data_IF_068977172522
#
_entry.id   IF_068977172522
#
_cell.length_a   1.000
_cell.length_b   1.000
_cell.length_c   1.000
_cell.angle_alpha   90.00
_cell.angle_beta   90.00
_cell.angle_gamma   90.00
#
_symmetry.space_group_name_H-M   'P 1'
#
loop_
_entity.id
_entity.type
_entity.pdbx_description
1 polymer ?
#
# COMPACT_ATOMS: atom_id res chain seq x y z
N UNK A 1 -2.47 -22.95 47.62
CA UNK A 1 -1.87 -20.89 47.64
C UNK A 1 -0.63 -20.79 46.88
N UNK A 2 0.46 -22.53 46.96
CA UNK A 2 1.41 -22.29 46.09
C UNK A 2 1.60 -22.58 44.85
N UNK A 3 0.97 -23.10 44.76
CA UNK A 3 1.10 -23.73 42.94
C UNK A 3 0.42 -22.45 41.64
N UNK A 4 -0.32 -22.00 42.27
CA UNK A 4 -1.00 -20.34 41.10
C UNK A 4 0.40 -19.77 41.24
N UNK A 5 1.29 -19.63 42.07
CA UNK A 5 2.25 -18.14 41.98
C UNK A 5 3.62 -18.87 41.08
N UNK A 6 3.94 -20.26 40.96
CA UNK A 6 4.73 -20.69 39.73
C UNK A 6 4.20 -21.02 38.46
N UNK A 7 3.13 -20.80 38.21
CA UNK A 7 2.04 -20.65 37.05
C UNK A 7 2.36 -18.78 36.34
N UNK A 8 1.97 -18.07 37.16
CA UNK A 8 2.13 -16.92 36.62
C UNK A 8 3.81 -16.28 36.70
N UNK A 9 4.62 -17.10 37.62
CA UNK A 9 6.07 -16.86 37.32
C UNK A 9 6.98 -17.58 35.80
N UNK A 10 6.26 -18.70 36.01
CA UNK A 10 6.62 -19.11 34.80
C UNK A 10 6.46 -18.56 33.42
N UNK A 11 5.37 -17.79 32.83
CA UNK A 11 4.89 -16.85 31.91
C UNK A 11 5.67 -15.72 31.96
N UNK A 12 5.94 -15.06 32.91
CA UNK A 12 6.26 -13.79 33.65
C UNK A 12 7.92 -14.02 33.04
N UNK A 13 8.07 -15.11 33.10
CA UNK A 13 9.74 -15.17 33.03
C UNK A 13 10.13 -15.49 31.15
N UNK A 14 8.79 -16.02 30.73
CA UNK A 14 8.66 -16.58 29.19
C UNK A 14 8.32 -14.76 28.04
N UNK A 15 7.72 -13.94 28.94
CA UNK A 15 7.50 -12.88 28.43
C UNK A 15 8.63 -11.99 28.67
N UNK A 16 10.17 -12.21 29.33
CA UNK A 16 11.27 -11.66 28.88
C UNK A 16 11.46 -11.64 27.04
N UNK A 17 10.94 -10.93 26.70
CA UNK A 17 11.34 -11.10 25.15
C UNK A 17 12.88 -10.65 24.89
N UNK A 18 13.82 -11.58 24.72
CA UNK A 18 14.49 -10.71 24.31
C UNK A 18 15.19 -9.70 23.11
N UNK A 19 15.32 -8.40 23.38
CA UNK A 19 15.56 -7.53 22.59
C UNK A 19 16.05 -8.04 21.63
N UNK A 20 15.38 -8.29 20.64
CA UNK A 20 15.63 -8.85 19.34
C UNK A 20 17.17 -7.79 18.84
N UNK A 21 18.15 -8.54 18.69
CA UNK A 21 19.55 -7.46 18.37
C UNK A 21 18.86 -7.27 16.71
N UNK A 22 19.44 -5.74 16.47
CA UNK A 22 19.44 -5.13 15.44
C UNK A 22 19.50 -5.66 14.01
N UNK A 23 20.74 -6.79 14.42
CA UNK A 23 21.23 -7.21 13.44
C UNK A 23 20.11 -8.81 12.65
N UNK A 24 19.61 -9.42 13.75
CA UNK A 24 18.53 -10.19 13.38
C UNK A 24 17.43 -9.59 13.02
N UNK A 25 17.03 -8.37 13.27
CA UNK A 25 15.97 -7.73 12.71
C UNK A 25 16.55 -7.41 11.66
N UNK A 26 17.35 -6.50 11.15
CA UNK A 26 18.13 -6.39 9.92
C UNK A 26 17.58 -7.76 8.71
N UNK A 27 18.46 -8.79 9.24
CA UNK A 27 18.50 -9.98 8.02
C UNK A 27 16.84 -10.46 8.15
N UNK A 28 15.89 -10.60 8.88
CA UNK A 28 14.34 -10.41 9.17
C UNK A 28 14.00 -9.80 8.33
N UNK A 29 14.16 -8.76 7.92
CA UNK A 29 13.40 -7.39 7.02
C UNK A 29 13.89 -7.87 5.92
N UNK A 30 15.44 -7.77 5.49
CA UNK A 30 15.85 -7.85 4.21
C UNK A 30 15.27 -8.55 3.14
N UNK A 31 15.10 -9.67 3.35
CA UNK A 31 14.51 -10.95 2.23
C UNK A 31 12.80 -10.52 1.70
N UNK A 32 11.96 -10.50 2.92
CA UNK A 32 11.01 -9.19 2.85
C UNK A 32 11.02 -8.17 1.41
N UNK A 33 11.69 -7.56 2.18
CA UNK A 33 11.93 -6.01 1.80
C UNK A 33 11.96 -6.15 0.25
N UNK A 34 13.72 -7.37 -0.42
CA UNK A 34 13.81 -7.22 -1.58
C UNK A 34 12.87 -7.71 -2.62
N UNK A 35 12.14 -8.83 -1.86
CA UNK A 35 10.80 -9.50 -3.21
C UNK A 35 9.85 -8.34 -2.98
N UNK A 36 9.18 -7.36 -2.17
CA UNK A 36 8.55 -6.32 -2.22
C UNK A 36 8.87 -5.44 -3.45
N UNK A 37 10.34 -5.05 -3.22
CA UNK A 37 10.73 -4.00 -4.44
C UNK A 37 10.80 -4.60 -5.29
N UNK A 38 11.31 -5.75 -5.84
CA UNK A 38 11.34 -6.02 -6.70
C UNK A 38 10.05 -6.40 -7.81
N UNK A 39 9.36 -6.73 -6.88
CA UNK A 39 7.58 -6.49 -7.15
C UNK A 39 7.14 -5.14 -7.33
N UNK A 40 7.71 -3.81 -7.14
CA UNK A 40 7.29 -2.62 -7.21
C UNK A 40 8.23 -2.06 -8.83
N UNK A 41 9.30 -2.57 -9.09
CA UNK A 41 10.44 -2.41 -9.90
C UNK A 41 9.93 -3.04 -11.20
N UNK A 42 9.01 -4.60 -10.95
CA UNK A 42 8.49 -5.07 -12.16
C UNK A 42 6.85 -3.75 -12.36
N UNK A 43 6.45 -3.36 -11.33
CA UNK A 43 4.95 -2.76 -11.56
C UNK A 43 5.36 -1.61 -12.45
N UNK A 44 6.70 -0.95 -11.80
CA UNK A 44 7.25 0.68 -12.67
C UNK A 44 7.90 0.31 -13.97
N UNK A 45 8.37 -0.88 -14.09
CA UNK A 45 8.43 -1.57 -15.89
C UNK A 45 7.07 -1.62 -16.88
N UNK A 46 6.48 -2.07 -16.20
CA UNK A 46 4.81 -1.75 -16.29
C UNK A 46 4.21 -0.49 -16.82
N UNK A 47 4.40 0.04 -15.80
CA UNK A 47 4.09 1.66 -16.03
C UNK A 47 4.81 2.56 -17.04
N UNK A 48 6.33 2.11 -17.69
CA UNK A 48 6.99 2.71 -18.30
C UNK A 48 6.36 2.29 -19.71
N UNK A 49 5.35 1.01 -19.48
CA UNK A 49 5.68 0.38 -21.37
C UNK A 49 4.22 0.96 -21.76
N UNK A 50 3.31 0.78 -20.85
CA UNK A 50 1.87 1.37 -20.86
C UNK A 50 1.75 2.89 -20.83
N UNK A 51 2.35 4.44 -20.19
CA UNK A 51 2.52 5.08 -20.33
C UNK A 51 2.18 5.37 -21.99
N UNK A 52 3.20 4.65 -22.59
CA UNK A 52 3.10 4.93 -24.17
C UNK A 52 2.00 4.71 -24.92
N UNK A 53 0.78 3.59 -24.19
CA UNK A 53 -0.56 3.46 -24.72
C UNK A 53 -1.33 4.41 -25.21
N UNK A 54 -1.67 4.21 -26.63
CA UNK A 54 -2.90 5.54 -26.86
C UNK A 54 -4.09 5.99 -25.90
N UNK A 55 -4.50 4.78 -25.16
CA UNK A 55 -5.69 4.43 -24.29
C UNK A 55 -4.79 5.92 -22.80
N UNK A 56 -3.47 5.58 -22.73
CA UNK A 56 -3.25 6.84 -21.57
C UNK A 56 -2.39 7.93 -22.36
N UNK A 57 -2.11 8.35 -23.71
CA UNK A 57 -2.43 9.30 -24.05
C UNK A 57 -3.17 10.44 -24.19
N UNK A 58 -4.43 9.32 -24.47
CA UNK A 58 -5.45 9.93 -25.08
C UNK A 58 -6.50 10.45 -23.10
N UNK A 59 -6.37 9.38 -22.35
CA UNK A 59 -7.26 9.35 -21.00
C UNK A 59 -6.12 9.48 -20.09
N UNK A 60 -4.83 10.84 -19.85
CA UNK A 60 -4.15 11.07 -19.14
C UNK A 60 -4.82 10.94 -17.59
N UNK A 61 -6.21 11.08 -17.33
CA UNK A 61 -6.63 10.63 -15.67
C UNK A 61 -6.51 9.58 -15.25
N UNK A 62 -5.96 8.80 -16.28
CA UNK A 62 -5.82 7.17 -15.61
C UNK A 62 -4.55 7.23 -14.47
N UNK A 63 -3.47 7.92 -15.11
CA UNK A 63 -2.47 8.03 -14.11
C UNK A 63 -2.62 9.11 -12.41
N UNK A 64 -3.75 9.74 -12.38
CA UNK A 64 -4.64 9.87 -11.54
C UNK A 64 -5.02 8.67 -10.96
N UNK A 65 -5.24 7.89 -11.54
CA UNK A 65 -6.10 7.02 -10.86
C UNK A 65 -5.13 5.79 -10.64
N UNK A 66 -3.75 5.65 -10.98
CA UNK A 66 -2.88 4.40 -10.67
C UNK A 66 -2.82 4.38 -9.80
N UNK A 67 -2.29 5.75 -8.75
CA UNK A 67 -1.82 5.08 -7.69
C UNK A 67 -2.57 5.14 -5.84
N UNK A 68 -4.14 5.64 -6.29
CA UNK A 68 -5.46 5.58 -5.84
C UNK A 68 -5.45 3.90 -6.16
N UNK A 69 -5.77 3.34 -6.78
CA UNK A 69 -5.86 1.86 -7.11
C UNK A 69 -5.03 1.15 -6.22
N UNK A 70 -3.57 1.49 -6.64
CA UNK A 70 -2.22 0.53 -5.82
C UNK A 70 -2.55 0.68 -4.55
N UNK A 71 -2.55 2.24 -4.04
CA UNK A 71 -3.05 1.92 -2.61
C UNK A 71 -3.88 1.23 -1.77
N UNK A 72 -5.06 1.49 -2.69
CA UNK A 72 -6.08 0.72 -1.88
C UNK A 72 -5.87 -0.63 -1.94
N UNK A 73 -5.41 -1.44 -2.92
CA UNK A 73 -4.47 -2.97 -2.01
C UNK A 73 -3.71 -2.47 -1.10
N UNK A 74 -2.86 -1.95 -0.88
CA UNK A 74 -1.86 -1.96 -0.17
C UNK A 74 -2.93 -1.87 1.82
N UNK A 75 -3.97 -1.19 1.28
CA UNK A 75 -4.74 -0.73 2.06
C UNK A 75 -6.25 -2.32 2.79
N UNK A 76 -6.28 -2.76 1.87
CA UNK A 76 -7.29 -3.70 2.00
C UNK A 76 -6.79 -5.30 2.32
N UNK A 77 -5.55 -5.45 1.17
CA UNK A 77 -4.81 -6.86 1.38
C UNK A 77 -4.49 -7.08 2.46
N UNK A 78 -3.30 -6.03 2.68
CA UNK A 78 -2.57 -6.06 4.52
C UNK A 78 -3.49 -6.22 5.57
N UNK A 79 -4.73 -5.42 5.59
CA UNK A 79 -5.72 -5.50 6.63
C UNK A 79 -6.39 -6.92 6.22
N UNK A 80 -6.48 -7.56 5.32
CA UNK A 80 -6.95 -8.91 5.25
C UNK A 80 -5.98 -10.08 6.04
N UNK A 81 -4.87 -9.93 5.27
CA UNK A 81 -3.92 -10.57 5.31
C UNK A 81 -3.36 -10.49 7.15
N UNK A 82 -3.67 -9.29 8.16
CA UNK A 82 -3.78 -9.10 9.16
C UNK A 82 -4.79 -9.92 10.23
N UNK A 83 -6.33 -9.13 9.65
CA UNK A 83 -7.53 -10.15 10.17
C UNK A 83 -7.06 -11.71 10.05
N UNK A 84 -7.20 -12.13 9.12
CA UNK A 84 -6.64 -13.43 8.72
C UNK A 84 -5.85 -14.39 9.59
N UNK A 85 -4.40 -13.48 9.38
CA UNK A 85 -3.40 -13.79 10.41
C UNK A 85 -3.48 -13.75 11.72
N UNK A 86 -4.20 -13.17 12.10
CA UNK A 86 -4.99 -12.87 13.73
C UNK A 86 -5.70 -13.99 14.37
N UNK A 87 -6.92 -14.25 13.10
CA UNK A 87 -7.80 -15.83 13.14
C UNK A 87 -6.89 -16.91 13.71
N UNK A 88 -6.03 -16.78 12.50
CA UNK A 88 -5.06 -17.97 12.64
C UNK A 88 -4.21 -17.70 13.54
N UNK A 89 -3.66 -17.38 14.38
CA UNK A 89 -3.20 -17.14 15.78
C UNK A 89 -3.45 -17.46 17.07
N UNK A 90 -4.59 -16.95 16.86
CA UNK A 90 -5.75 -17.29 17.99
C UNK A 90 -6.67 -18.94 18.07
N UNK A 91 -6.20 -19.67 16.92
CA UNK A 91 -6.52 -21.06 16.82
C UNK A 91 -8.24 -21.36 16.49
N UNK A 92 -8.25 -20.54 16.13
CA UNK A 92 -10.11 -19.90 14.86
C UNK A 92 -9.94 -21.06 13.57
N UNK A 93 -8.89 -20.91 12.86
CA UNK A 93 -9.12 -21.69 11.77
C UNK A 93 -8.45 -23.06 11.68
N UNK A 94 -7.94 -23.85 12.69
CA UNK A 94 -8.39 -25.32 12.97
C UNK A 94 -9.65 -25.79 12.82
N UNK A 95 -11.09 -25.04 13.03
CA UNK A 95 -12.15 -25.70 13.09
C UNK A 95 -12.17 -25.49 11.10
N UNK A 96 -12.81 -26.29 9.94
CA UNK A 96 -13.15 -26.31 9.21
C UNK A 96 -14.31 -25.26 8.40
N UNK A 97 -15.55 -25.01 9.88
CA UNK A 97 -16.94 -24.24 9.40
C UNK A 97 -16.24 -22.59 9.91
N UNK A 98 -15.32 -22.92 10.84
CA UNK A 98 -15.17 -21.29 11.15
C UNK A 98 -14.40 -20.79 10.00
N UNK A 99 -13.61 -21.25 9.94
CA UNK A 99 -12.29 -21.43 8.82
C UNK A 99 -12.90 -20.63 7.53
N UNK A 100 -14.11 -21.53 6.71
CA UNK A 100 -14.61 -21.49 5.93
C UNK A 100 -15.54 -19.81 6.09
N UNK A 101 -16.19 -19.73 7.26
CA UNK A 101 -17.14 -18.93 7.29
C UNK A 101 -16.08 -17.18 7.30
N UNK A 102 -15.23 -17.10 8.04
CA UNK A 102 -14.08 -16.19 8.00
C UNK A 102 -13.13 -15.68 6.93
N UNK A 103 -13.23 -17.01 6.27
CA UNK A 103 -12.66 -16.61 4.36
C UNK A 103 -13.54 -16.37 3.73
N UNK A 104 -14.79 -16.58 3.80
CA UNK A 104 -16.11 -16.15 2.94
C UNK A 104 -16.28 -14.53 3.19
N UNK A 105 -16.00 -14.39 4.83
CA UNK A 105 -16.86 -12.88 5.25
C UNK A 105 -15.77 -11.75 4.51
N UNK A 106 -14.44 -12.57 4.90
CA UNK A 106 -13.47 -11.41 4.39
C UNK A 106 -13.08 -11.37 3.27
N UNK A 107 -13.34 -12.47 2.20
CA UNK A 107 -13.43 -11.76 0.56
C UNK A 107 -14.54 -11.22 0.24
N UNK A 108 -15.62 -11.29 0.88
CA UNK A 108 -16.74 -10.24 0.38
C UNK A 108 -16.75 -9.26 0.69
N UNK A 109 -16.47 -9.25 1.98
CA UNK A 109 -16.00 -7.65 2.65
C UNK A 109 -14.77 -6.69 1.50
N UNK A 110 -13.75 -7.71 1.43
CA UNK A 110 -12.72 -7.07 0.81
C UNK A 110 -12.50 -6.57 -0.94
N UNK A 111 -13.69 -7.27 -1.11
CA UNK A 111 -14.20 -7.20 -2.45
C UNK A 111 -15.21 -5.84 -2.92
N UNK A 112 -16.51 -5.80 -1.71
CA UNK A 112 -17.41 -4.77 -1.80
C UNK A 112 -16.29 -3.66 -1.23
N UNK A 113 -15.62 -3.52 -0.74
CA UNK A 113 -14.62 -1.87 0.15
C UNK A 113 -13.86 -1.84 -1.23
N UNK A 114 -13.62 -2.97 -2.29
CA UNK A 114 -12.67 -2.80 -3.41
C UNK A 114 -13.37 -1.56 -4.70
N UNK A 115 -14.34 -2.32 -4.70
CA UNK A 115 -15.83 -1.74 -5.71
C UNK A 115 -15.74 -0.30 -5.41
N UNK A 116 -16.39 -0.19 -3.81
CA UNK A 116 -16.76 1.15 -3.76
C UNK A 116 -15.61 2.17 -3.70
N UNK A 117 -14.52 1.93 -3.24
CA UNK A 117 -13.32 2.50 -3.13
C UNK A 117 -12.79 2.86 -4.74
N UNK A 118 -12.69 1.65 -5.83
CA UNK A 118 -12.54 2.05 -7.31
C UNK A 118 -13.59 2.76 -7.79
N UNK A 119 -14.58 2.98 -7.06
CA UNK A 119 -15.75 3.94 -7.97
C UNK A 119 -15.05 5.26 -7.38
N UNK A 120 -15.28 5.39 -6.71
CA UNK A 120 -14.68 6.96 -5.38
C UNK A 120 -13.64 7.50 -5.99
N UNK A 121 -12.42 6.61 -6.13
CA UNK A 121 -10.65 6.93 -6.79
C UNK A 121 -11.49 7.53 -8.04
N UNK A 122 -12.39 6.54 -8.93
CA UNK A 122 -12.47 7.23 -10.47
C UNK A 122 -13.28 8.55 -10.41
N UNK A 123 -14.33 8.89 -9.41
CA UNK A 123 -14.80 10.26 -9.80
C UNK A 123 -13.83 10.98 -9.28
N UNK A 124 -12.45 10.76 -8.37
CA UNK A 124 -11.89 11.86 -7.56
C UNK A 124 -11.11 11.80 -9.11
N UNK A 125 -10.55 11.08 -9.88
CA UNK A 125 -9.79 11.26 -10.78
C UNK A 125 -10.45 12.20 -11.87
N UNK A 126 -11.81 11.29 -11.78
CA UNK A 126 -12.65 12.61 -13.04
C UNK A 126 -12.21 13.98 -12.58
N UNK A 127 -12.59 14.47 -11.39
CA UNK A 127 -12.62 15.38 -11.33
C UNK A 127 -10.99 16.17 -11.01
N UNK A 128 -10.28 15.50 -10.81
CA UNK A 128 -8.84 16.43 -10.86
C UNK A 128 -8.41 16.70 -12.38
N UNK A 129 -8.54 15.42 -13.20
CA UNK A 129 -8.49 15.59 -14.75
C UNK A 129 -9.18 16.72 -15.26
N UNK A 130 -10.13 16.73 -14.62
CA UNK A 130 -11.16 18.71 -15.55
C UNK A 130 -10.73 19.80 -14.56
N UNK A 131 -9.99 19.70 -13.39
CA UNK A 131 -9.56 20.90 -13.18
C UNK A 131 -7.93 21.83 -14.36
N UNK A 132 -7.41 20.62 -14.38
CA UNK A 132 -6.71 22.16 -15.61
C UNK A 132 -6.56 22.34 -16.38
N UNK A 133 -7.65 21.52 -17.87
CA UNK A 133 -8.08 21.97 -19.11
C UNK A 133 -9.71 22.08 -19.08
N UNK A 134 -10.75 22.37 -18.18
CA UNK A 134 -12.03 22.22 -18.03
C UNK A 134 -12.94 21.32 -19.26
N UNK A 135 -11.90 20.72 -20.29
CA UNK A 135 -12.88 19.58 -21.07
C UNK A 135 -13.26 18.45 -20.34
N UNK A 136 -14.78 18.41 -20.79
CA UNK A 136 -15.50 16.85 -20.24
C UNK A 136 -15.59 16.05 -21.15
N UNK A 137 -15.11 15.00 -20.94
CA UNK A 137 -15.29 13.85 -22.42
C UNK A 137 -16.12 12.47 -21.16
N UNK A 138 -17.00 12.42 -21.25
CA UNK A 138 -17.98 11.10 -21.19
C UNK A 138 -17.45 9.64 -21.31
N UNK A 139 -16.90 9.78 -22.56
CA UNK A 139 -15.79 8.58 -22.61
C UNK A 139 -14.97 8.21 -21.88
N UNK A 140 -14.32 8.81 -21.39
CA UNK A 140 -13.13 9.40 -20.41
C UNK A 140 -13.81 9.09 -19.08
N UNK A 141 -14.81 9.27 -18.75
CA UNK A 141 -15.20 8.91 -17.42
C UNK A 141 -16.24 7.46 -17.03
N UNK A 142 -16.24 7.33 -18.28
CA UNK A 142 -16.75 5.62 -18.21
C UNK A 142 -15.99 4.40 -18.48
N UNK A 143 -14.76 5.24 -18.90
CA UNK A 143 -13.60 4.28 -18.99
C UNK A 143 -13.25 4.29 -17.73
N UNK A 144 -12.98 5.63 -16.98
CA UNK A 144 -11.96 4.96 -15.29
C UNK A 144 -12.84 4.70 -15.03
N UNK A 145 -14.41 4.74 -14.87
CA UNK A 145 -14.95 4.15 -14.05
C UNK A 145 -15.46 3.20 -13.91
N UNK A 146 -15.59 1.93 -15.66
CA UNK A 146 -15.95 0.91 -15.83
C UNK A 146 -14.30 -0.05 -15.22
N UNK A 147 -13.56 0.34 -15.94
CA UNK A 147 -11.80 0.46 -15.76
C UNK A 147 -11.76 0.12 -14.38
N UNK A 148 -11.75 0.97 -13.80
CA UNK A 148 -11.07 1.06 -11.90
C UNK A 148 -12.48 0.02 -11.55
N UNK A 149 -13.66 0.06 -11.27
CA UNK A 149 -14.50 -1.10 -11.31
C UNK A 149 -14.06 -2.56 -11.47
N UNK A 150 -13.90 -2.78 -12.98
CA UNK A 150 -13.74 -4.34 -13.34
C UNK A 150 -12.35 -4.74 -12.87
N UNK A 151 -11.36 -3.85 -12.49
CA UNK A 151 -9.82 -4.07 -12.50
C UNK A 151 -9.59 -4.46 -10.48
N UNK A 152 -10.34 -3.05 -10.38
CA UNK A 152 -10.47 -3.40 -8.31
C UNK A 152 -10.92 -4.47 -7.92
N UNK A 153 -12.20 -5.07 -9.01
CA UNK A 153 -13.16 -6.71 -8.32
C UNK A 153 -12.24 -7.80 -9.06
N UNK A 154 -11.40 -7.76 -9.89
CA UNK A 154 -11.07 -8.98 -10.67
C UNK A 154 -9.00 -8.88 -9.66
N UNK A 155 -8.60 -7.76 -9.53
CA UNK A 155 -7.32 -7.91 -8.77
C UNK A 155 -8.27 -7.98 -7.24
N UNK A 156 -8.75 -7.55 -6.41
CA UNK A 156 -9.07 -8.02 -5.07
C UNK A 156 -9.28 -9.62 -5.04
N UNK A 157 -10.35 -9.92 -6.06
CA UNK A 157 -10.80 -11.29 -5.69
C UNK A 157 -9.25 -12.29 -6.25
N UNK A 158 -8.63 -12.12 -7.01
CA UNK A 158 -7.32 -12.70 -7.32
C UNK A 158 -6.25 -12.70 -6.00
N UNK A 159 -5.89 -11.45 -6.17
CA UNK A 159 -5.19 -11.15 -4.76
C UNK A 159 -5.77 -11.68 -3.51
N UNK A 160 -7.25 -11.23 -3.34
CA UNK A 160 -7.42 -12.08 -1.50
C UNK A 160 -7.73 -13.84 -1.66
N UNK A 161 -7.79 -14.29 -3.41
CA UNK A 161 -7.51 -15.89 -2.82
C UNK A 161 -5.83 -16.25 -3.06
N UNK A 162 -5.24 -15.74 -3.72
CA UNK A 162 -3.69 -15.83 -3.36
C UNK A 162 -3.22 -15.51 -1.64
N UNK A 163 -3.47 -14.65 -0.96
CA UNK A 163 -3.35 -14.38 0.03
C UNK A 163 -3.82 -15.48 1.02
N UNK A 164 -4.65 -16.10 0.69
CA UNK A 164 -6.14 -16.64 1.70
C UNK A 164 -4.85 -18.00 1.67
N UNK A 165 -4.55 -18.50 0.28
CA UNK A 165 -3.75 -19.51 -0.11
C UNK A 165 -2.11 -19.90 0.88
N UNK A 166 -1.95 -18.38 0.54
CA UNK A 166 -0.29 -18.27 1.17
C UNK A 166 -0.52 -18.12 3.02
N UNK A 167 -1.62 -17.58 3.44
CA UNK A 167 -1.65 -18.02 5.02
C UNK A 167 -1.86 -19.58 5.69
N UNK A 168 -3.10 -20.08 4.84
CA UNK A 168 -3.45 -21.53 4.85
C UNK A 168 -2.39 -22.07 4.73
N UNK A 169 -1.13 -21.60 3.84
CA UNK A 169 0.05 -22.55 3.35
C UNK A 169 0.61 -22.53 4.24
N UNK A 170 1.47 -21.92 4.94
CA UNK A 170 1.85 -21.33 6.30
C UNK A 170 1.23 -21.82 6.86
N UNK A 171 0.46 -21.92 7.43
CA UNK A 171 0.41 -22.28 8.83
C UNK A 171 0.52 -23.73 8.39
N UNK A 172 -0.10 -24.42 7.64
CA UNK A 172 0.72 -26.16 7.48
C UNK A 172 1.68 -26.69 7.60
N UNK A 173 2.78 -25.39 6.73
CA UNK A 173 4.34 -25.99 7.07
C UNK A 173 4.93 -24.85 8.48
N UNK A 174 3.98 -24.70 9.39
CA UNK A 174 4.48 -24.16 10.65
C UNK A 174 5.30 -22.52 10.86
N UNK A 175 5.00 -22.21 9.54
CA UNK A 175 5.63 -21.09 9.04
C UNK A 175 4.97 -19.74 9.90
N UNK A 176 4.89 -18.96 9.98
CA UNK A 176 4.15 -17.73 10.45
C UNK A 176 3.47 -16.77 9.58
N UNK A 177 2.67 -17.14 8.56
CA UNK A 177 1.76 -16.44 7.67
C UNK A 177 2.52 -14.80 7.13
N UNK A 178 2.86 -14.47 8.74
CA UNK A 178 2.60 -12.53 8.32
C UNK A 178 4.41 -12.73 7.56
N UNK A 179 5.13 -13.70 7.87
CA UNK A 179 6.36 -13.46 7.33
C UNK A 179 6.60 -13.37 5.52
N UNK A 180 5.79 -14.53 5.20
CA UNK A 180 5.56 -14.47 3.80
C UNK A 180 4.38 -14.13 3.24
N UNK A 181 3.21 -14.24 3.97
CA UNK A 181 1.83 -13.13 3.14
C UNK A 181 2.21 -11.64 3.20
N UNK A 182 2.88 -10.89 3.78
CA UNK A 182 2.79 -9.35 3.82
C UNK A 182 3.98 -9.18 2.39
N UNK A 183 5.04 -9.87 2.18
CA UNK A 183 5.74 -9.16 0.86
C UNK A 183 5.09 -10.07 -0.44
N UNK A 184 4.85 -11.22 -0.42
CA UNK A 184 3.67 -11.76 -1.55
C UNK A 184 2.99 -10.41 -1.64
N UNK A 185 2.13 -10.47 -0.71
CA UNK A 185 1.00 -8.98 -1.19
C UNK A 185 1.56 -7.85 -2.12
N UNK A 186 2.63 -7.54 -0.94
CA UNK A 186 3.51 -6.15 -1.40
C UNK A 186 3.57 -6.37 -3.23
N UNK A 187 4.29 -7.49 -3.43
CA UNK A 187 5.52 -7.49 -4.99
C UNK A 187 4.06 -8.04 -5.96
N UNK A 188 3.15 -8.52 -5.63
CA UNK A 188 2.53 -8.42 -6.57
C UNK A 188 1.23 -8.19 -6.84
N UNK A 189 0.40 -7.17 -5.76
CA UNK A 189 -0.31 -6.87 -5.68
C UNK A 189 -0.36 -5.48 -6.81
N UNK A 190 0.69 -5.26 -6.92
CA UNK A 190 0.66 -3.39 -7.72
C UNK A 190 1.21 -4.59 -9.33
N UNK A 191 1.98 -4.82 -8.78
CA UNK A 191 2.28 -5.40 -10.39
C UNK A 191 0.79 -6.28 -11.17
N UNK A 192 -0.19 -6.30 -10.76
CA UNK A 192 -1.24 -7.19 -11.24
C UNK A 192 -2.15 -6.26 -11.05
N UNK A 193 -2.45 -5.40 -10.26
CA UNK A 193 -3.45 -4.48 -9.77
C UNK A 193 -2.88 -3.26 -11.41
N UNK A 194 -1.86 -3.10 -11.28
CA UNK A 194 -1.41 -1.70 -12.69
C UNK A 194 -1.44 -2.56 -14.04
N UNK A 195 -1.17 -4.05 -14.17
CA UNK A 195 -1.11 -4.73 -15.61
C UNK A 195 -2.78 -4.89 -15.88
N UNK A 196 -3.94 -5.34 -14.89
CA UNK A 196 -4.84 -5.26 -15.34
C UNK A 196 -5.69 -4.41 -15.32
N UNK A 197 -5.06 -2.84 -14.86
CA UNK A 197 -6.03 -1.62 -14.92
C UNK A 197 -5.74 -1.10 -16.31
N UNK A 198 -4.49 -1.19 -16.81
CA UNK A 198 -3.77 -1.23 -18.18
C UNK A 198 -4.21 -1.85 -19.50
N UNK A 199 -4.32 -3.26 -19.00
CA UNK A 199 -4.91 -4.37 -20.12
C UNK A 199 -6.86 -4.00 -20.45
N UNK A 200 -7.31 -3.74 -19.06
CA UNK A 200 -8.86 -3.57 -18.88
C UNK A 200 -8.91 -2.12 -19.85
N UNK A 201 -8.10 -0.81 -19.28
CA UNK A 201 -8.69 0.25 -19.93
C UNK A 201 -8.77 0.28 -21.37
N UNK A 202 -7.64 -0.32 -21.72
CA UNK A 202 -6.73 0.01 -23.42
C UNK A 202 -8.22 -1.48 -23.86
N UNK A 203 -8.59 -2.13 -23.73
CA UNK A 203 -10.07 -3.01 -23.71
C UNK A 203 -11.34 -2.05 -23.90
N UNK A 204 -11.40 -1.28 -22.61
CA UNK A 204 -12.88 -0.53 -23.06
C UNK A 204 -12.37 1.09 -23.80
N UNK A 205 -11.29 1.30 -23.91
CA UNK A 205 -11.55 2.29 -25.06
C UNK A 205 -11.58 1.76 -26.28
N UNK A 206 -11.27 0.72 -26.94
CA UNK A 206 -10.97 -0.35 -27.96
C UNK A 206 -12.68 -0.13 -28.68
N UNK A 207 -13.60 -0.63 -27.08
CA UNK A 207 -14.94 -1.33 -26.74
C UNK A 207 -15.78 -0.11 -26.93
N UNK A 208 -15.35 1.17 -26.70
CA UNK A 208 -16.44 2.40 -26.50
C UNK A 208 -16.27 3.16 -27.74
N UNK A 209 -14.84 2.63 -28.35
CA UNK A 209 -14.48 3.94 -29.93
C UNK A 209 -15.91 2.88 -31.40
N UNK A 210 -16.25 1.98 -30.81
CA UNK A 210 -17.17 1.45 -31.41
C UNK A 210 -18.67 1.46 -31.01
N UNK A 211 -19.23 1.90 -31.80
CA UNK A 211 -20.71 2.40 -31.68
C UNK A 211 -22.00 1.46 -31.18
N UNK A 212 -21.07 0.31 -31.73
CA UNK A 212 -22.22 -0.88 -31.87
C UNK A 212 -21.62 -1.58 -30.20
N UNK A 213 -20.41 -1.46 -29.49
CA UNK A 213 -20.37 -1.90 -28.03
C UNK A 213 -20.05 -0.84 -27.17
N UNK A 214 -20.22 0.31 -27.84
CA UNK A 214 -19.96 1.56 -26.50
C UNK A 214 -21.40 1.68 -24.99
N UNK A 215 -22.48 0.55 -25.14
CA UNK A 215 -23.09 -0.08 -24.15
C UNK A 215 -22.57 -1.11 -23.08
N UNK A 216 -21.23 -1.31 -23.53
CA UNK A 216 -20.90 -2.22 -22.42
C UNK A 216 -20.31 -1.49 -21.01
N UNK A 217 -19.43 -0.26 -21.61
CA UNK A 217 -18.71 0.45 -20.72
C UNK A 217 -19.84 0.76 -19.13
N UNK A 218 -20.97 1.39 -19.44
CA UNK A 218 -22.36 1.66 -18.52
C UNK A 218 -22.44 0.67 -18.22
N UNK A 219 -22.78 -0.72 -19.00
CA UNK A 219 -23.53 -2.02 -18.22
C UNK A 219 -22.74 -2.38 -17.21
N UNK A 220 -21.38 -2.66 -17.36
CA UNK A 220 -20.24 -2.57 -16.56
C UNK A 220 -20.32 -1.91 -15.44
N UNK A 221 -20.77 -0.61 -15.27
CA UNK A 221 -20.69 0.44 -13.89
C UNK A 221 -21.95 0.20 -13.38
N UNK A 222 -23.15 -0.20 -14.42
CA UNK A 222 -24.68 -0.15 -13.91
C UNK A 222 -24.62 -1.69 -12.67
N UNK A 223 -23.76 -2.81 -13.55
CA UNK A 223 -23.52 -4.09 -12.73
C UNK A 223 -22.96 -3.98 -10.83
N UNK A 224 -21.73 -3.61 -11.51
CA UNK A 224 -21.02 -3.09 -9.97
C UNK A 224 -21.99 -1.99 -9.04
N UNK A 225 -22.26 -1.60 -9.71
CA UNK A 225 -23.19 -0.34 -8.28
C UNK A 225 -24.09 -1.39 -8.35
N UNK A 226 -25.12 -2.17 -8.76
CA UNK A 226 -26.09 -3.30 -8.61
C UNK A 226 -25.98 -3.90 -7.29
N UNK A 227 -24.48 -4.76 -7.80
CA UNK A 227 -23.88 -5.74 -6.91
C UNK A 227 -23.66 -5.27 -5.26
N UNK A 228 -22.70 -4.21 -5.44
CA UNK A 228 -21.84 -3.73 -3.84
C UNK A 228 -22.86 -3.56 -3.14
N UNK A 229 -24.12 -3.22 -2.83
CA UNK A 229 -24.92 -3.50 -1.67
C UNK A 229 -25.31 -4.69 -1.47
N UNK A 230 -25.51 -5.76 -1.85
CA UNK A 230 -25.66 -7.07 -2.19
C UNK A 230 -24.53 -7.94 -1.22
N UNK A 231 -23.03 -7.78 -1.82
CA UNK A 231 -21.64 -7.65 -1.05
C UNK A 231 -21.92 -7.43 0.31
N UNK A 232 -21.71 -5.71 0.30
CA UNK A 232 -22.33 -5.07 1.98
C UNK A 232 -23.21 -5.47 2.69
N UNK A 233 -23.87 -6.45 2.02
CA UNK A 233 -25.23 -6.97 3.15
C UNK A 233 -24.87 -8.41 3.88
N UNK A 234 -23.98 -9.12 2.08
CA UNK A 234 -23.61 -10.18 3.32
C UNK A 234 -22.38 -9.83 3.83
N UNK A 235 -21.41 -9.02 3.68
CA UNK A 235 -20.16 -8.92 4.78
C UNK A 235 -20.73 -8.42 5.74
N UNK A 236 -21.79 -7.93 6.12
CA UNK A 236 -22.52 -7.38 7.40
C UNK A 236 -23.31 -8.02 8.10
N UNK A 237 -23.96 -9.70 7.25
CA UNK A 237 -24.38 -10.83 8.05
C UNK A 237 -23.34 -11.49 9.08
N UNK A 238 -22.03 -11.50 8.46
CA UNK A 238 -21.07 -12.10 8.85
C UNK A 238 -20.05 -11.68 10.31
N UNK A 239 -20.49 -12.51 10.93
CA UNK A 239 -19.98 -12.09 12.46
C UNK A 239 -18.28 -11.60 12.71
N UNK A 240 -17.73 -11.83 11.95
CA UNK A 240 -16.06 -11.50 11.61
C UNK A 240 -15.78 -10.47 10.88
N UNK A 241 -16.90 -9.83 9.62
CA UNK A 241 -16.62 -8.70 9.26
C UNK A 241 -17.58 -7.45 9.41
N UNK A 242 -18.96 -7.69 10.42
CA UNK A 242 -19.96 -6.77 11.02
C UNK A 242 -19.06 -5.44 11.11
N UNK A 243 -17.98 -5.78 12.10
CA UNK A 243 -17.80 -4.46 12.62
C UNK A 243 -16.88 -3.36 11.83
N UNK A 244 -16.43 -4.34 10.87
CA UNK A 244 -15.81 -3.67 9.62
C UNK A 244 -16.33 -2.99 8.52
N UNK A 245 -17.40 -3.50 8.51
CA UNK A 245 -18.68 -2.93 7.53
C UNK A 245 -19.08 -1.30 8.11
N UNK A 246 -19.10 -1.40 9.53
CA UNK A 246 -19.62 -0.49 10.49
C UNK A 246 -18.71 0.52 10.05
N UNK A 247 -17.32 0.41 10.60
CA UNK A 247 -16.18 1.59 11.61
C UNK A 247 -15.04 1.50 10.29
N UNK A 248 -14.80 0.61 9.53
CA UNK A 248 -13.60 0.23 8.74
C UNK A 248 -13.48 1.43 7.47
N UNK A 249 -14.36 2.22 7.12
CA UNK A 249 -14.52 3.03 5.76
C UNK A 249 -13.82 4.18 6.35
N UNK A 250 -13.53 4.64 7.05
CA UNK A 250 -13.05 6.38 7.19
C UNK A 250 -11.50 6.17 7.09
N UNK A 251 -10.34 5.11 7.74
CA UNK A 251 -9.28 5.08 7.46
C UNK A 251 -9.19 4.75 5.73
N UNK A 252 -9.75 3.71 5.26
CA UNK A 252 -9.97 3.14 3.55
C UNK A 252 -10.14 4.56 2.29
N UNK A 253 -11.38 5.50 2.62
CA UNK A 253 -11.81 6.16 1.96
C UNK A 253 -10.22 7.06 1.91
N UNK A 254 -9.97 7.40 3.21
CA UNK A 254 -9.17 8.88 3.19
C UNK A 254 -7.89 8.64 2.55
N UNK A 255 -7.39 7.78 2.90
CA UNK A 255 -6.32 7.20 2.43
C UNK A 255 -6.01 7.11 0.63
N UNK A 256 -7.39 6.64 -0.05
CA UNK A 256 -7.46 6.51 -1.24
C UNK A 256 -7.63 8.17 -1.99
N UNK A 257 -8.41 9.41 -1.10
CA UNK A 257 -8.06 10.38 -1.44
C UNK A 257 -6.76 11.04 -1.64
N UNK A 258 -5.82 10.98 -0.29
CA UNK A 258 -4.74 11.32 -0.10
C UNK A 258 -3.68 10.78 -1.19
N UNK A 259 -4.07 9.09 -1.74
CA UNK A 259 -3.15 8.75 -2.94
C UNK A 259 -3.34 9.02 -4.38
N UNK A 260 -4.79 9.58 -4.29
CA UNK A 260 -5.41 9.62 -5.49
C UNK A 260 -4.28 11.84 -5.73
N UNK A 261 -4.45 12.48 -4.75
CA UNK A 261 -3.38 13.39 -4.48
C UNK A 261 -2.05 12.80 -5.08
N UNK A 262 -1.58 12.42 -4.58
CA UNK A 262 -0.15 11.85 -5.27
C UNK A 262 -0.47 11.02 -7.23
N UNK A 263 -1.18 10.76 -7.36
CA UNK A 263 -1.23 10.50 -9.13
C UNK A 263 -1.78 11.64 -9.67
N UNK A 264 -2.27 12.48 -9.01
CA UNK A 264 -2.32 13.75 -9.43
C UNK A 264 -1.14 14.63 -10.09
N UNK A 265 0.09 14.48 -9.00
CA UNK A 265 0.84 14.92 -9.26
C UNK A 265 1.75 14.11 -10.16
N UNK A 266 1.95 12.78 -10.32
CA UNK A 266 2.22 11.95 -10.73
C UNK A 266 1.86 12.44 -12.43
N UNK A 267 0.66 12.60 -13.10
CA UNK A 267 0.17 12.76 -14.30
C UNK A 267 0.84 13.84 -14.58
N UNK A 268 0.72 15.28 -14.03
CA UNK A 268 1.68 16.08 -14.21
C UNK A 268 3.35 15.82 -14.29
N UNK A 269 3.91 15.08 -13.64
CA UNK A 269 4.88 14.72 -13.56
C UNK A 269 5.35 13.79 -14.86
N UNK A 270 4.63 12.95 -15.37
CA UNK A 270 5.27 12.54 -16.29
C UNK A 270 4.96 13.36 -17.66
N UNK A 271 3.89 13.92 -17.72
CA UNK A 271 4.21 15.05 -18.64
C UNK A 271 5.32 16.16 -19.02
N UNK A 272 6.10 16.43 -17.90
CA UNK A 272 7.27 16.69 -18.26
C UNK A 272 8.29 15.90 -18.19
N UNK A 273 8.74 14.61 -17.48
CA UNK A 273 9.41 13.90 -17.76
C UNK A 273 9.12 12.30 -17.94
N UNK A 274 9.04 11.19 -18.93
CA UNK A 274 7.78 10.54 -18.78
C UNK A 274 8.77 9.20 -18.25
N UNK A 275 10.33 9.41 -17.53
CA UNK A 275 11.26 8.50 -16.90
C UNK A 275 10.49 8.56 -15.46
N UNK A 276 9.65 9.60 -14.91
CA UNK A 276 9.28 9.41 -13.43
C UNK A 276 8.27 7.94 -13.32
N UNK A 277 8.09 6.89 -14.72
CA UNK A 277 7.07 6.22 -14.29
C UNK A 277 7.46 5.17 -13.41
N UNK A 278 8.71 4.50 -13.80
CA UNK A 278 9.41 3.50 -13.53
C UNK A 278 9.79 3.55 -12.04
N UNK A 279 10.40 4.99 -11.50
CA UNK A 279 10.77 4.67 -10.82
C UNK A 279 9.17 5.33 -9.40
N UNK A 280 8.05 5.97 -9.79
CA UNK A 280 6.98 6.11 -9.09
C UNK A 280 6.84 4.68 -8.08
N UNK A 281 6.04 3.64 -9.10
CA UNK A 281 6.08 2.44 -8.15
C UNK A 281 7.33 2.25 -6.80
N UNK A 282 8.78 2.04 -7.40
CA UNK A 282 9.14 1.51 -6.43
C UNK A 282 9.85 2.19 -5.25
N UNK A 283 9.34 4.33 -5.57
CA UNK A 283 9.30 5.35 -4.51
C UNK A 283 8.10 4.69 -3.39
N UNK A 284 6.77 4.40 -4.30
CA UNK A 284 5.98 4.93 -2.69
C UNK A 284 5.47 3.25 -2.57
N UNK A 285 5.79 2.46 -3.08
CA UNK A 285 5.80 1.23 -2.50
C UNK A 285 7.09 0.43 -1.28
N UNK A 286 8.00 0.73 -1.55
CA UNK A 286 9.35 0.74 -0.61
C UNK A 286 8.96 1.91 0.67
N UNK A 287 8.54 2.54 0.31
CA UNK A 287 8.52 4.03 1.37
C UNK A 287 7.19 3.12 1.92
N UNK A 288 5.80 2.93 1.37
CA UNK A 288 5.25 2.46 1.93
C UNK A 288 5.30 0.97 2.79
N UNK A 289 5.57 0.37 2.61
CA UNK A 289 6.33 -1.15 3.17
C UNK A 289 6.59 -1.11 4.16
N UNK A 290 8.26 -0.18 4.17
CA UNK A 290 8.89 -0.06 5.22
C UNK A 290 7.82 0.79 6.32
N UNK A 291 7.06 1.59 6.44
CA UNK A 291 6.39 2.27 7.33
C UNK A 291 5.00 0.95 7.75
N UNK A 292 4.63 0.38 7.01
CA UNK A 292 3.68 -0.20 7.59
C UNK A 292 3.96 -1.27 8.33
N UNK A 293 5.51 -2.09 7.79
CA UNK A 293 6.30 -3.10 9.03
C UNK A 293 6.58 -2.37 10.60
N UNK A 294 6.91 -0.95 10.20
CA UNK A 294 6.97 -0.33 11.63
C UNK A 294 5.57 0.00 12.09
N UNK A 295 4.40 0.36 11.43
CA UNK A 295 3.46 0.56 12.19
C UNK A 295 3.31 -0.51 13.07
N UNK A 296 3.00 -2.21 12.22
CA UNK A 296 2.72 -3.38 12.87
C UNK A 296 3.12 -3.77 13.99
N UNK A 297 4.62 -3.21 13.99
CA UNK A 297 5.83 -3.82 15.08
C UNK A 297 5.67 -2.63 16.37
N UNK A 298 5.15 -1.08 16.07
CA UNK A 298 4.57 -0.36 17.49
C UNK A 298 3.01 -0.87 18.05
N UNK A 299 2.30 -1.05 16.72
CA UNK A 299 0.92 -1.50 17.36
C UNK A 299 0.90 -2.96 17.98
N UNK A 300 2.03 -4.06 17.56
CA UNK A 300 1.84 -5.33 18.29
C UNK A 300 3.00 -4.71 19.67
N UNK A 301 3.57 -4.03 20.11
CA UNK A 301 4.50 -3.74 21.39
C UNK A 301 3.26 -3.21 21.88
N UNK A 302 2.11 -2.27 21.65
CA UNK A 302 0.98 -1.74 22.62
C UNK A 302 0.52 -3.07 22.66
N UNK A 303 -0.11 -3.86 22.30
CA UNK A 303 -0.95 -4.57 22.21
C UNK A 303 -0.42 -5.64 23.44
N UNK A 304 1.00 -5.81 23.16
CA UNK A 304 1.58 -6.75 23.98
C UNK A 304 2.25 -6.52 25.26
N UNK A 305 1.82 -4.82 25.63
CA UNK A 305 2.08 -4.36 27.20
C UNK A 305 1.18 -4.70 27.84
N UNK A 306 -0.10 -5.40 27.58
CA UNK A 306 -1.48 -5.48 28.73
C UNK A 306 -1.96 -4.50 28.80
N UNK A 307 -1.27 -2.97 28.64
CA UNK A 307 -2.23 -1.90 28.70
C UNK A 307 -3.38 -1.55 28.31
N UNK A 308 -4.66 -1.69 28.38
CA UNK A 308 -5.75 -1.39 27.33
C UNK A 308 -5.87 -0.04 26.74
N UNK A 309 -6.65 -0.27 26.00
CA UNK A 309 -6.29 0.90 25.08
C UNK A 309 -6.92 2.71 25.26
N UNK A 310 -6.32 3.56 25.28
CA UNK A 310 -6.26 4.59 25.51
C UNK A 310 -5.04 5.38 26.59
N UNK A 311 -4.61 4.08 27.11
CA UNK A 311 -3.83 4.44 28.25
C UNK A 311 -2.22 4.04 27.49
N UNK A 312 -1.30 4.95 27.63
CA UNK A 312 -0.05 4.56 27.37
C UNK A 312 0.74 4.01 28.56
N UNK A 313 1.30 2.78 27.65
CA UNK A 313 2.58 2.40 28.60
C UNK A 313 3.65 3.26 29.05
N UNK A 314 3.99 2.88 30.12
CA UNK A 314 5.22 4.22 30.46
C UNK A 314 6.68 4.40 29.83
N UNK A 315 6.97 3.27 28.87
CA UNK A 315 7.72 3.32 27.72
C UNK A 315 7.42 4.45 26.70
N UNK A 316 6.36 4.50 26.43
CA UNK A 316 5.90 5.38 25.31
C UNK A 316 5.56 6.61 25.85
N UNK A 317 5.84 7.66 24.80
CA UNK A 317 5.99 9.30 25.12
C UNK A 317 5.14 10.09 24.43
N UNK A 318 3.76 11.14 25.38
CA UNK A 318 2.72 11.22 24.84
C UNK A 318 3.04 12.50 23.37
N UNK A 319 2.40 12.57 22.96
CA UNK A 319 2.27 14.05 22.07
C UNK A 319 3.07 13.58 20.61
N UNK A 320 3.70 14.57 19.71
CA UNK A 320 4.35 14.72 18.71
C UNK A 320 5.58 15.28 19.27
N UNK A 321 6.29 14.07 19.19
CA UNK A 321 8.16 13.67 19.00
C UNK A 321 8.74 14.40 18.20
N UNK A 322 9.84 14.63 18.12
CA UNK A 322 10.72 15.16 17.57
C UNK A 322 11.51 14.31 16.83
N UNK A 323 11.95 14.56 15.51
CA UNK A 323 12.56 13.61 14.53
C UNK A 323 14.07 13.12 15.11
N UNK A 324 14.65 13.91 16.29
CA UNK A 324 15.63 13.05 16.87
C UNK A 324 15.36 12.09 18.11
N UNK A 325 14.11 12.09 18.47
CA UNK A 325 13.61 10.94 19.40
C UNK A 325 13.07 9.85 18.83
N UNK A 326 13.09 10.14 17.43
CA UNK A 326 12.55 8.94 16.84
C UNK A 326 13.45 7.91 16.26
N UNK A 327 14.73 8.63 15.67
CA UNK A 327 15.68 7.85 15.35
C UNK A 327 16.97 7.59 16.62
N UNK A 328 16.99 8.57 17.22
CA UNK A 328 18.51 8.83 18.07
C UNK A 328 17.75 8.95 19.77
N UNK A 329 16.43 8.42 20.11
CA UNK A 329 15.88 8.87 21.12
C UNK A 329 16.05 7.33 22.13
N UNK A 330 17.21 7.54 23.18
CA UNK A 330 17.73 6.49 23.88
C UNK A 330 16.83 5.83 24.55
N UNK A 331 15.51 6.30 25.53
CA UNK A 331 14.26 5.67 26.01
C UNK A 331 13.53 5.07 24.69
N UNK A 332 13.01 5.84 23.74
CA UNK A 332 12.52 4.58 22.48
C UNK A 332 12.90 3.73 22.58
N UNK A 333 12.36 2.63 22.65
CA UNK A 333 12.12 1.44 22.32
C UNK A 333 12.04 1.32 20.81
N UNK A 334 11.44 2.12 19.75
CA UNK A 334 11.49 1.93 18.49
C UNK A 334 12.24 2.23 17.72
N UNK A 335 13.39 3.42 17.89
CA UNK A 335 14.46 3.81 17.68
C UNK A 335 15.37 3.36 16.70
N UNK A 336 15.60 1.67 17.03
CA UNK A 336 16.63 1.30 17.02
C UNK A 336 15.49 0.43 15.29
N UNK A 337 14.17 0.14 15.55
CA UNK A 337 14.42 -0.43 14.47
C UNK A 337 13.81 0.63 12.94
N UNK A 338 13.57 1.69 13.56
CA UNK A 338 13.41 3.05 12.94
C UNK A 338 15.18 3.11 12.37
N UNK A 339 15.92 3.51 12.49
CA UNK A 339 17.21 3.43 11.82
C UNK A 339 17.55 2.25 11.03
N UNK A 340 17.29 1.50 11.64
CA UNK A 340 17.60 0.30 10.20
C UNK A 340 16.73 0.18 8.99
N UNK A 341 15.99 0.74 9.09
CA UNK A 341 14.38 0.74 8.26
C UNK A 341 15.15 1.51 7.14
N UNK A 342 15.27 2.97 7.80
CA UNK A 342 16.08 4.25 7.64
C UNK A 342 17.38 3.87 6.32
N UNK A 343 17.92 3.09 7.23
CA UNK A 343 19.56 2.74 6.00
C UNK A 343 19.48 1.73 5.50
N UNK A 344 19.10 0.96 5.70
CA UNK A 344 18.34 -0.10 4.76
C UNK A 344 17.72 0.17 2.64
N UNK A 345 16.81 1.73 3.30
CA UNK A 345 17.01 2.35 1.72
C UNK A 345 18.17 2.06 0.74
N UNK A 346 19.22 2.42 1.51
CA UNK A 346 20.44 2.97 0.95
C UNK A 346 20.93 1.25 -0.15
N UNK A 347 21.11 0.41 0.10
CA UNK A 347 21.42 -0.71 -0.24
C UNK A 347 19.84 -1.24 -1.14
N UNK A 348 19.23 -1.06 -0.72
CA UNK A 348 17.74 -1.58 -1.46
C UNK A 348 17.55 -0.56 -2.50
N UNK A 349 17.32 0.89 -2.66
CA UNK A 349 17.16 1.19 -3.83
C UNK A 349 18.28 1.59 -4.58
N UNK A 350 19.79 1.24 -4.17
CA UNK A 350 20.24 1.43 -5.24
C UNK A 350 20.92 -0.32 -5.86
N UNK A 351 20.09 -1.37 -5.31
CA UNK A 351 19.76 -3.16 -5.96
C UNK A 351 18.39 -2.22 -7.02
N UNK A 352 17.45 -1.79 -6.71
CA UNK A 352 16.58 -1.68 -7.29
C UNK A 352 16.60 -0.62 -8.83
N UNK A 353 17.27 0.35 -8.23
CA UNK A 353 17.81 1.43 -9.34
C UNK A 353 19.18 0.21 -10.35
N UNK A 354 19.97 -0.59 -10.41
CA UNK A 354 20.33 -1.23 -10.60
C UNK A 354 20.05 -2.14 -11.55
N UNK A 355 18.75 -2.95 -11.48
CA UNK A 355 17.88 -3.87 -11.62
C UNK A 355 17.04 -3.19 -12.99
N UNK A 356 16.48 -1.96 -12.78
CA UNK A 356 16.17 -0.94 -13.55
C UNK A 356 17.13 -0.84 -14.96
N UNK A 357 17.89 -0.47 -14.87
CA UNK A 357 19.65 -0.10 -15.58
C UNK A 357 19.51 -1.32 -16.52
N UNK A 358 19.44 -2.53 -16.44
CA UNK A 358 19.89 -3.63 -16.57
C UNK A 358 18.33 -4.27 -17.64
N UNK A 359 16.79 -3.89 -17.04
CA UNK A 359 15.90 -4.12 -17.84
C UNK A 359 15.82 -3.01 -18.95
N UNK A 360 16.57 -2.19 -19.01
CA UNK A 360 16.53 -0.86 -19.84
C UNK A 360 15.21 0.05 -20.04
N UNK A 361 15.02 0.31 -18.71
CA UNK A 361 13.41 0.37 -18.92
C UNK A 361 14.03 2.40 -17.65
N UNK A 362 12.93 3.19 -18.16
CA UNK A 362 12.74 4.50 -17.80
C UNK A 362 13.36 5.53 -18.25
N UNK A 363 14.06 5.62 -19.53
CA UNK A 363 13.63 6.95 -20.26
C UNK A 363 15.04 7.50 -19.85
N UNK A 364 15.83 7.38 -18.73
CA UNK A 364 16.72 8.64 -18.35
C UNK A 364 18.26 7.66 -18.15
N UNK A 365 18.84 8.07 -18.28
CA UNK A 365 20.46 7.61 -17.84
C UNK A 365 20.02 7.29 -16.33
N UNK A 366 20.93 6.72 -15.84
CA UNK A 366 20.98 6.42 -14.85
C UNK A 366 22.77 6.96 -13.85
N UNK A 367 22.77 8.66 -14.35
CA UNK A 367 23.85 9.17 -13.29
C UNK A 367 24.29 9.33 -12.37
N UNK A 368 25.30 9.29 -11.63
CA UNK A 368 26.05 9.15 -10.92
C UNK A 368 25.27 10.67 -9.71
N UNK A 369 24.92 11.56 -10.78
CA UNK A 369 23.96 13.06 -10.38
C UNK A 369 22.62 12.64 -9.91
N UNK A 370 21.88 11.66 -11.09
CA UNK A 370 20.92 10.62 -10.51
C UNK A 370 20.35 9.90 -9.42
N UNK A 371 21.52 9.01 -9.00
CA UNK A 371 21.79 8.22 -8.21
C UNK A 371 21.83 9.08 -6.50
N UNK A 372 22.19 10.25 -6.63
CA UNK A 372 22.12 10.64 -5.60
C UNK A 372 21.24 11.98 -4.83
N UNK A 373 20.15 12.26 -5.91
CA UNK A 373 19.25 12.79 -5.80
C UNK A 373 18.04 12.01 -5.74
N UNK A 374 17.81 10.48 -6.22
CA UNK A 374 17.00 9.42 -5.91
C UNK A 374 17.16 9.21 -4.80
N UNK A 375 18.74 9.01 -4.00
CA UNK A 375 18.78 8.48 -2.80
C UNK A 375 18.04 9.36 -2.19
N UNK A 376 18.52 10.44 -1.87
CA UNK A 376 18.58 11.38 -0.94
C UNK A 376 17.12 11.92 -1.06
N UNK A 377 15.74 11.79 -1.93
CA UNK A 377 14.88 11.83 -2.00
C UNK A 377 13.86 10.86 -1.14
N UNK A 378 14.38 9.75 -1.42
CA UNK A 378 14.25 8.36 -0.72
C UNK A 378 14.25 8.07 0.74
N UNK A 379 15.39 8.79 1.26
CA UNK A 379 15.74 8.98 2.57
C UNK A 379 14.59 9.71 3.02
N UNK A 380 15.01 10.77 2.09
CA UNK A 380 13.84 11.90 2.84
C UNK A 380 12.27 11.68 3.20
N UNK A 381 11.68 10.78 2.32
CA UNK A 381 10.55 9.85 2.02
C UNK A 381 10.03 9.63 3.03
N UNK A 382 11.63 8.06 3.69
CA UNK A 382 10.94 7.53 4.74
C UNK A 382 11.63 7.57 5.80
N UNK A 383 12.39 8.65 6.01
CA UNK A 383 12.02 9.68 7.41
C UNK A 383 10.98 10.11 7.98
N UNK A 384 10.73 10.65 6.93
CA UNK A 384 9.07 11.34 7.22
C UNK A 384 8.09 10.93 7.57
N UNK A 385 8.28 9.34 6.94
CA UNK A 385 7.05 8.42 7.08
C UNK A 385 6.90 7.34 8.21
N UNK A 386 8.37 7.32 9.18
CA UNK A 386 8.94 6.60 9.78
C UNK A 386 8.68 7.17 11.24
N UNK A 387 9.14 8.58 11.38
CA UNK A 387 8.64 9.73 12.12
C UNK A 387 6.91 9.97 12.15
N UNK A 388 6.30 10.12 11.16
CA UNK A 388 5.17 10.55 11.24
C UNK A 388 4.04 9.05 11.90
N UNK A 389 4.58 7.66 11.28
CA UNK A 389 4.13 6.83 11.85
C UNK A 389 4.27 6.34 13.42
N UNK A 390 5.51 6.88 14.05
CA UNK A 390 5.47 6.73 15.52
C UNK A 390 4.17 7.69 16.15
N UNK A 391 4.14 9.22 15.67
CA UNK A 391 3.31 9.59 15.90
C UNK A 391 1.99 9.34 16.26
N UNK A 392 1.35 8.87 14.79
CA UNK A 392 -0.15 8.65 14.55
C UNK A 392 -0.37 7.34 15.12
N UNK A 393 0.41 6.15 15.09
CA UNK A 393 0.29 4.95 15.77
C UNK A 393 -0.01 4.88 17.57
N UNK A 394 0.84 5.94 18.10
CA UNK A 394 0.36 6.33 19.53
C UNK A 394 -0.86 7.36 19.82
N UNK A 395 -1.23 7.86 18.85
CA UNK A 395 -2.48 8.77 18.95
C UNK A 395 -3.70 8.02 18.33
N UNK A 396 -3.67 7.33 17.48
CA UNK A 396 -4.58 6.19 17.07
C UNK A 396 -4.65 5.37 18.73
N UNK A 397 -3.93 5.03 19.22
CA UNK A 397 -3.89 4.35 20.49
C UNK A 397 -4.52 5.09 21.43
N UNK A 398 -4.29 6.06 21.92
CA UNK A 398 -4.75 6.90 22.92
C UNK A 398 -5.97 7.34 22.58
N UNK A 399 -6.86 7.31 21.50
CA UNK A 399 -8.57 7.61 20.28
C UNK A 399 -8.78 6.40 20.81
N UNK A 400 -8.49 5.21 21.33
CA UNK A 400 -8.98 4.23 20.98
C UNK A 400 -9.54 3.09 20.07
N UNK A 401 -8.96 3.92 19.08
CA UNK A 401 -8.52 3.19 17.49
C UNK A 401 -7.75 2.53 17.06
N UNK A 402 -7.88 0.97 16.72
CA UNK A 402 -6.81 0.00 16.14
C UNK A 402 -5.96 0.66 15.11
N UNK A 403 -4.53 0.72 15.99
CA UNK A 403 -3.62 1.23 15.14
C UNK A 403 -3.38 -0.15 13.46
N UNK A 404 -3.73 -0.89 13.28
CA UNK A 404 -3.23 -2.06 12.50
C UNK A 404 -4.57 -2.15 11.82
N UNK A 405 -5.59 -1.35 11.78
CA UNK A 405 -6.62 -1.09 11.23
C UNK A 405 -6.96 0.52 10.39
N UNK A 406 -6.10 1.26 11.21
CA UNK A 406 -6.25 3.01 10.78
C UNK A 406 -4.96 3.25 10.21
N UNK A 407 -3.78 3.27 10.86
CA UNK A 407 -2.21 3.81 10.88
C UNK A 407 -1.72 3.74 9.28
N UNK A 408 -1.85 2.32 9.03
CA UNK A 408 -1.49 1.10 7.93
C UNK A 408 -1.82 2.36 6.63
N UNK A 409 -3.18 2.47 6.50
CA UNK A 409 -4.06 3.19 4.99
C UNK A 409 -3.01 4.11 5.26
N UNK A 410 -3.36 5.30 6.56
CA UNK A 410 -3.08 7.15 6.13
C UNK A 410 -1.27 6.54 5.59
N UNK A 411 -0.45 5.89 6.50
CA UNK A 411 1.14 5.77 5.99
C UNK A 411 1.32 5.68 4.57
N UNK A 412 0.82 4.61 4.27
CA UNK A 412 0.88 3.95 2.71
C UNK A 412 0.20 5.38 2.04
N UNK A 413 -0.94 6.03 2.29
CA UNK A 413 -1.12 6.75 1.50
C UNK A 413 -0.08 8.28 1.39
N UNK A 414 0.05 8.37 2.31
CA UNK A 414 1.23 10.15 2.91
C UNK A 414 2.21 9.28 1.95
N UNK A 415 2.96 8.06 1.67
CA UNK A 415 4.06 7.83 1.51
C UNK A 415 3.73 7.58 -0.20
N UNK A 416 2.72 7.44 -0.97
CA UNK A 416 2.24 7.36 -2.34
C UNK A 416 2.48 9.15 -2.68
N UNK A 417 1.61 10.12 -1.56
CA UNK A 417 1.83 11.08 -2.09
C UNK A 417 2.99 11.70 -1.31
N UNK A 418 3.94 11.60 -0.70
CA UNK A 418 5.29 12.33 -0.87
C UNK A 418 6.28 11.63 -1.21
N UNK A 419 6.26 10.12 -2.23
CA UNK A 419 7.51 9.55 -2.82
C UNK A 419 7.10 10.11 -4.50
N UNK A 420 5.64 10.68 -4.99
CA UNK A 420 5.48 10.66 -6.17
C UNK A 420 5.82 12.44 -6.06
N UNK A 421 5.72 13.02 -4.94
CA UNK A 421 6.06 14.39 -4.92
C UNK A 421 7.40 14.91 -4.84
N UNK A 422 8.21 14.08 -3.82
CA UNK A 422 9.35 14.44 -3.79
C UNK A 422 10.38 14.05 -5.12
N UNK A 423 9.89 12.88 -5.74
CA UNK A 423 10.14 12.51 -6.75
C UNK A 423 9.92 13.33 -8.06
N UNK A 424 9.00 14.05 -8.36
CA UNK A 424 8.68 14.63 -9.29
C UNK A 424 9.86 16.53 -8.92
N UNK A 425 9.58 16.63 -7.45
CA UNK A 425 11.02 17.59 -7.19
C UNK A 425 12.20 17.47 -7.65
N UNK A 426 12.74 16.18 -7.29
CA UNK A 426 13.51 15.46 -7.67
C UNK A 426 14.16 15.43 -9.38
N UNK A 427 13.62 15.09 -9.91
CA UNK A 427 13.45 15.47 -11.53
C UNK A 427 13.63 16.60 -11.70
N UNK A 428 12.76 17.72 -11.41
CA UNK A 428 12.93 19.02 -11.25
C UNK A 428 13.92 19.50 -11.39
N UNK A 429 14.72 19.22 -10.54
CA UNK A 429 16.03 19.59 -10.15
C UNK A 429 17.49 19.24 -10.59
N UNK A 430 17.14 18.15 -10.90
CA UNK A 430 18.09 17.55 -11.86
C UNK A 430 18.10 18.44 -13.35
N UNK A 431 17.19 18.65 -13.92
CA UNK A 431 16.77 19.17 -15.16
C UNK A 431 17.19 20.69 -14.98
N UNK A 432 16.98 21.37 -13.61
CA UNK A 432 17.78 22.82 -13.81
C UNK A 432 19.54 22.86 -13.07
N UNK A 433 19.98 21.90 -12.58
CA UNK A 433 21.29 21.22 -12.35
C UNK A 433 22.14 20.84 -13.78
N UNK A 434 21.46 20.57 -14.53
CA UNK A 434 22.08 20.63 -16.00
C UNK A 434 22.73 19.34 -16.46
N UNK A 435 22.05 18.30 -15.16
CA UNK A 435 22.20 16.64 -15.98
C UNK A 435 20.84 16.89 -16.71
N UNK A 436 21.39 17.78 -18.20
CA UNK A 436 20.43 17.21 -19.36
C UNK A 436 20.66 16.12 -20.00
N UNK A 437 20.07 14.91 -19.27
CA UNK A 437 19.99 13.50 -19.60
C UNK A 437 18.98 13.54 -21.02
N UNK A 438 19.73 13.28 -22.29
CA UNK A 438 19.45 13.69 -23.64
C UNK A 438 18.10 12.92 -24.42
N UNK A 439 17.20 12.85 -23.86
CA UNK A 439 16.34 12.56 -24.00
C UNK A 439 14.73 13.30 -23.32
N UNK A 440 15.31 14.40 -22.57
CA UNK A 440 14.28 15.76 -22.23
C UNK A 440 13.48 16.46 -23.51
N UNK A 441 13.02 15.73 -24.41
CA UNK A 441 12.05 16.45 -25.58
C UNK A 441 12.84 16.86 -26.59
N UNK A 442 12.84 16.30 -27.90
CA UNK A 442 12.77 17.33 -29.25
C UNK A 442 11.27 16.51 -29.57
#
# INVERSE_FOLDING_TARGET
DHHLLEYDQFDINHLNKRKESLCTLAIQIVFPFLMAGMGMVAAGVVLDKVQHWNVFENVPEIFILVPALLGLKGNLEMTLASRVSTYANKGLMDDRRKMLSIVWGNMVLVEAQAMVVAFLASLVAIVFGWIPDGKWEMNHAIILCAGSLLTGAIASCLLGLIMIGVIIGSRKLGINPDNVATPIAASLGDLITLTLLSTIVKGLFNVLNNPETAWIGPAIVIFFILITPVLLWLAHRNEYTREVVKYGWEPVIMAMVISSTGGFILDFALLKNPGVAVFAPVMNGVGGNLVAVQASRISTHLHSSGVPMGILPASEEPGCVTPCYTFFGKNNPHSGSAKVMWLMVIPGQLIFLFTIEQLQAGHTSITPQFIAVYLMVSLIQVAILLHVCQWLVVRLWRKEDDPDNCAIPYLTALGDLLGTGLLAAGFLFLWFVGDRDADVGD
#
